data_IF_225213850383
#
_entry.id   IF_225213850383
#
_cell.length_a   1.000
_cell.length_b   1.000
_cell.length_c   1.000
_cell.angle_alpha   90.00
_cell.angle_beta   90.00
_cell.angle_gamma   90.00
#
_symmetry.space_group_name_H-M   'P 1'
#
loop_
_entity.id
_entity.type
_entity.pdbx_description
1 polymer ?
#
# COMPACT_ATOMS: atom_id res chain seq x y z
N UNK A 1 10.74 0.38 -5.01
CA UNK A 1 11.60 0.44 -3.47
C UNK A 1 12.50 -0.76 -3.65
N UNK A 2 13.52 -0.61 -2.72
CA UNK A 2 14.31 -1.67 -2.04
C UNK A 2 14.10 -2.86 -1.88
N UNK A 3 12.65 -3.14 -0.97
CA UNK A 3 12.00 -4.67 -1.25
C UNK A 3 11.64 -5.48 -2.51
N UNK A 4 11.14 -4.37 -3.21
CA UNK A 4 10.85 -4.93 -4.93
C UNK A 4 11.92 -5.65 -5.70
N UNK A 5 13.10 -5.00 -5.24
CA UNK A 5 14.46 -4.86 -5.76
C UNK A 5 15.13 -6.38 -5.13
N UNK A 6 15.11 -6.35 -3.68
CA UNK A 6 15.66 -7.48 -3.04
C UNK A 6 14.98 -8.72 -3.30
N UNK A 7 13.57 -8.43 -3.30
CA UNK A 7 12.73 -9.83 -3.69
C UNK A 7 12.67 -10.33 -5.26
N UNK A 8 13.00 -9.74 -6.26
CA UNK A 8 13.41 -9.99 -7.94
C UNK A 8 14.72 -10.19 -7.63
N UNK A 9 15.94 -10.03 -6.87
CA UNK A 9 16.96 -10.28 -6.95
C UNK A 9 17.34 -11.81 -6.49
N UNK A 10 16.06 -11.95 -5.05
CA UNK A 10 16.03 -13.24 -4.52
C UNK A 10 15.06 -14.45 -5.55
N UNK A 11 14.47 -14.12 -6.29
CA UNK A 11 13.74 -14.88 -7.45
C UNK A 11 14.81 -15.18 -8.77
N UNK A 12 15.69 -14.17 -8.74
CA UNK A 12 16.13 -14.31 -9.85
C UNK A 12 17.55 -15.44 -9.85
N UNK A 13 18.31 -15.08 -8.69
CA UNK A 13 19.14 -16.24 -7.79
C UNK A 13 18.66 -17.73 -7.68
N UNK A 14 17.05 -17.77 -7.25
CA UNK A 14 16.46 -18.80 -7.50
C UNK A 14 16.65 -19.57 -8.42
N UNK A 15 15.92 -19.08 -9.71
CA UNK A 15 15.91 -19.53 -11.03
C UNK A 15 17.14 -20.16 -11.10
N UNK A 16 18.61 -18.93 -10.90
CA UNK A 16 19.71 -19.54 -11.77
C UNK A 16 20.60 -20.81 -10.94
N UNK A 17 19.93 -20.91 -9.60
CA UNK A 17 20.38 -22.53 -8.96
C UNK A 17 19.55 -23.48 -10.03
N UNK A 18 18.37 -23.05 -9.77
CA UNK A 18 17.35 -24.50 -9.77
C UNK A 18 18.06 -24.57 -11.40
N UNK A 19 18.00 -23.60 -12.57
CA UNK A 19 18.58 -24.09 -13.79
C UNK A 19 20.35 -24.87 -13.56
N UNK A 20 20.92 -24.72 -12.87
CA UNK A 20 22.29 -25.08 -12.28
C UNK A 20 22.23 -26.74 -12.23
N UNK A 21 20.84 -27.00 -11.69
CA UNK A 21 20.89 -28.08 -11.15
C UNK A 21 20.07 -29.03 -11.92
N UNK A 22 19.74 -28.79 -13.13
CA UNK A 22 18.93 -29.29 -14.51
C UNK A 22 20.45 -29.69 -15.22
N UNK A 23 20.52 -31.37 -15.77
CA UNK A 23 21.19 -31.41 -16.44
C UNK A 23 20.80 -31.19 -18.29
N UNK A 24 19.87 -30.77 -18.67
CA UNK A 24 19.01 -30.34 -19.86
C UNK A 24 20.29 -28.65 -19.83
N UNK A 25 20.89 -28.35 -20.44
CA UNK A 25 21.87 -27.17 -20.75
C UNK A 25 20.79 -26.02 -21.65
N UNK A 26 19.61 -26.18 -21.47
CA UNK A 26 19.12 -24.80 -22.29
C UNK A 26 19.94 -23.32 -21.75
N UNK A 27 20.82 -22.73 -22.39
CA UNK A 27 21.09 -21.63 -22.04
C UNK A 27 20.30 -20.72 -21.98
N UNK A 28 19.24 -20.83 -20.43
CA UNK A 28 18.86 -19.27 -20.31
C UNK A 28 19.92 -18.00 -20.15
N UNK A 29 20.01 -17.24 -20.75
CA UNK A 29 20.76 -15.98 -20.29
C UNK A 29 20.54 -15.17 -18.60
N UNK A 30 21.19 -14.26 -18.33
CA UNK A 30 20.85 -13.94 -16.96
C UNK A 30 19.63 -12.54 -17.77
N UNK A 31 19.82 -11.72 -18.48
CA UNK A 31 19.13 -11.43 -19.80
C UNK A 31 17.66 -12.00 -19.96
N UNK A 32 17.51 -13.03 -20.32
CA UNK A 32 16.19 -13.84 -20.39
C UNK A 32 15.44 -13.95 -18.91
N UNK A 33 16.31 -14.13 -18.24
CA UNK A 33 15.59 -13.97 -17.03
C UNK A 33 15.41 -12.77 -16.60
N UNK A 34 15.90 -11.67 -16.62
CA UNK A 34 15.34 -10.70 -16.45
C UNK A 34 14.07 -9.83 -17.10
N UNK A 35 14.36 -9.95 -18.80
CA UNK A 35 13.22 -9.79 -19.22
C UNK A 35 11.86 -10.44 -19.05
N UNK A 36 11.91 -12.29 -18.70
CA UNK A 36 10.78 -12.20 -18.06
C UNK A 36 10.70 -11.50 -17.20
N UNK A 37 11.08 -11.30 -15.60
CA UNK A 37 10.81 -10.97 -14.48
C UNK A 37 10.49 -9.43 -14.53
N UNK A 38 10.93 -8.37 -15.58
CA UNK A 38 10.39 -7.67 -16.43
C UNK A 38 8.97 -7.61 -16.42
N UNK A 39 8.87 -8.42 -17.18
CA UNK A 39 7.20 -9.09 -17.86
C UNK A 39 6.28 -9.35 -16.72
N UNK A 40 6.50 -9.40 -15.71
CA UNK A 40 5.51 -10.50 -14.26
C UNK A 40 4.78 -9.07 -14.10
N UNK A 41 3.59 -8.90 -14.21
CA UNK A 41 2.19 -8.46 -14.05
C UNK A 41 2.00 -7.74 -12.87
N UNK A 42 2.86 -8.74 -12.17
CA UNK A 42 2.30 -8.33 -10.42
C UNK A 42 1.32 -9.41 -9.55
N UNK A 43 1.26 -8.86 -8.88
CA UNK A 43 -0.01 -9.64 -7.88
C UNK A 43 -1.40 -8.72 -7.27
N UNK A 44 -2.41 -8.75 -7.52
CA UNK A 44 -3.29 -7.82 -7.26
C UNK A 44 -2.91 -7.41 -5.27
N UNK A 45 -3.52 -6.14 -5.30
CA UNK A 45 -3.63 -5.62 -3.98
C UNK A 45 -1.97 -5.42 -3.50
N UNK A 46 -1.03 -5.75 -4.21
CA UNK A 46 0.58 -5.14 -3.90
C UNK A 46 0.93 -4.42 -4.40
N UNK A 47 0.92 -3.22 -4.29
CA UNK A 47 1.21 -2.00 -5.01
C UNK A 47 0.75 -1.81 -6.82
N UNK A 48 -0.56 -2.90 -6.70
CA UNK A 48 -1.51 -3.19 -7.95
C UNK A 48 -2.09 -1.34 -8.52
N UNK A 49 -1.74 -1.21 -9.76
CA UNK A 49 -2.10 0.29 -9.95
C UNK A 49 -3.43 -0.25 -10.80
N UNK A 50 -4.31 0.44 -10.30
CA UNK A 50 -5.68 0.60 -10.43
C UNK A 50 -5.74 1.52 -11.60
N UNK A 51 -5.13 2.90 -11.83
CA UNK A 51 -5.42 3.68 -12.75
C UNK A 51 -3.94 4.42 -12.60
N UNK A 52 -3.60 5.65 -13.88
CA UNK A 52 -2.84 6.36 -13.48
C UNK A 52 -2.63 7.00 -11.79
N UNK A 53 -1.44 7.06 -11.11
CA UNK A 53 -1.70 7.57 -9.94
C UNK A 53 -2.52 7.07 -8.68
N UNK A 54 -3.65 6.08 -9.22
CA UNK A 54 -3.89 5.41 -8.08
C UNK A 54 -3.86 3.90 -8.20
N UNK A 55 -3.53 3.68 -6.69
CA UNK A 55 -2.92 2.31 -6.03
C UNK A 55 -3.63 1.77 -5.52
N UNK A 56 -3.55 0.63 -4.72
CA UNK A 56 -3.87 0.00 -3.72
C UNK A 56 -2.90 -1.57 -3.44
N UNK A 57 -2.61 -1.25 -2.18
CA UNK A 57 -2.21 -2.69 -1.43
C UNK A 57 -2.65 -3.26 -0.23
N UNK A 58 -1.70 -4.37 0.10
CA UNK A 58 -2.67 -5.03 1.18
C UNK A 58 -1.93 -4.80 2.53
N UNK A 59 -0.65 -3.65 2.78
CA UNK A 59 -0.06 -3.60 3.70
C UNK A 59 -1.00 -3.10 4.84
N UNK A 60 -1.01 -4.10 5.88
CA UNK A 60 -1.84 -3.40 6.98
C UNK A 60 -1.07 -3.59 8.65
N UNK A 61 0.56 -4.23 8.46
CA UNK A 61 1.29 -4.17 9.25
C UNK A 61 2.28 -2.63 9.29
N UNK A 62 3.15 -2.47 10.69
CA UNK A 62 3.65 -0.98 10.47
C UNK A 62 4.72 -1.03 9.35
N UNK A 63 4.96 -1.80 9.28
CA UNK A 63 6.58 -2.24 8.49
C UNK A 63 6.15 -2.14 7.30
N UNK A 64 4.85 -2.95 6.65
CA UNK A 64 4.92 -3.04 5.20
C UNK A 64 4.22 -1.96 4.62
N UNK A 65 3.42 -0.81 5.86
CA UNK A 65 2.98 0.16 5.48
C UNK A 65 4.04 1.41 4.91
N UNK A 66 5.24 0.77 5.79
CA UNK A 66 6.35 2.05 5.68
C UNK A 66 7.37 1.67 4.54
N UNK A 67 7.06 0.71 3.97
CA UNK A 67 7.76 -0.13 2.48
C UNK A 67 7.01 0.46 1.72
N UNK A 68 5.62 0.14 1.52
CA UNK A 68 4.91 0.61 0.60
C UNK A 68 4.78 2.43 0.62
N UNK A 69 4.76 3.44 1.56
CA UNK A 69 4.82 4.78 1.44
C UNK A 69 6.27 4.84 0.88
N UNK A 70 7.42 4.31 1.05
CA UNK A 70 8.68 4.93 0.68
C UNK A 70 8.42 4.60 -1.28
N UNK A 71 7.68 3.18 -1.43
CA UNK A 71 7.22 3.17 -2.58
C UNK A 71 6.58 3.97 -3.46
N UNK A 72 5.47 4.32 -2.97
CA UNK A 72 4.61 5.19 -3.39
C UNK A 72 5.29 6.96 -3.48
N UNK A 73 5.91 7.13 -2.61
CA UNK A 73 7.30 8.37 -2.60
C UNK A 73 8.05 8.01 -4.36
N UNK A 74 8.73 7.30 -4.53
CA UNK A 74 9.39 6.89 -5.32
C UNK A 74 8.73 6.73 -7.00
N UNK A 75 7.40 6.06 -6.71
CA UNK A 75 6.38 6.24 -8.45
C UNK A 75 5.92 7.64 -8.33
N UNK A 76 5.64 8.62 -7.14
CA UNK A 76 4.95 9.65 -7.63
C UNK A 76 5.87 11.03 -7.71
N UNK A 77 7.21 10.72 -7.56
CA UNK A 77 8.33 11.20 -8.14
C UNK A 77 8.44 11.15 -9.77
N UNK A 78 8.95 9.76 -9.70
CA UNK A 78 8.59 9.23 -11.28
C UNK A 78 7.52 9.39 -12.23
N UNK A 79 6.48 9.41 -11.83
CA UNK A 79 5.24 9.95 -12.62
C UNK A 79 5.49 11.99 -12.47
N UNK A 80 5.84 12.21 -12.00
CA UNK A 80 5.80 13.97 -11.63
C UNK A 80 4.50 14.21 -11.09
N UNK A 81 4.07 13.24 -10.12
CA UNK A 81 2.95 13.81 -9.21
C UNK A 81 3.39 14.94 -7.78
N UNK A 82 1.94 15.75 -7.33
CA UNK A 82 2.22 16.74 -6.55
C UNK A 82 2.72 16.39 -5.21
N UNK A 83 2.07 15.14 -4.71
CA UNK A 83 3.17 13.98 -3.55
C UNK A 83 1.84 13.08 -3.33
N UNK A 84 1.94 12.32 -2.17
CA UNK A 84 1.51 10.87 -1.93
C UNK A 84 0.19 11.48 -1.34
N UNK A 85 -0.84 10.60 -1.10
CA UNK A 85 -2.28 10.69 -0.73
C UNK A 85 -2.52 9.34 -0.44
N UNK A 86 -2.21 8.75 0.95
CA UNK A 86 -2.82 7.74 1.55
C UNK A 86 -4.53 7.53 2.36
N UNK A 87 -5.01 6.37 1.81
CA UNK A 87 -6.11 6.17 2.27
C UNK A 87 -5.92 4.97 3.54
N UNK A 88 -6.16 4.74 4.24
CA UNK A 88 -5.12 3.80 5.18
C UNK A 88 -6.50 3.19 6.26
N UNK A 89 -6.91 1.49 5.90
CA UNK A 89 -7.61 0.56 6.93
C UNK A 89 -7.09 -0.08 7.83
N UNK A 90 -6.87 0.24 9.10
CA UNK A 90 -6.22 -0.60 9.83
C UNK A 90 -7.37 -2.31 10.18
N UNK A 91 -6.49 -3.62 10.18
CA UNK A 91 -7.19 -4.63 10.46
C UNK A 91 -7.07 -5.36 12.03
N UNK A 92 -8.30 -5.72 11.99
CA UNK A 92 -8.24 -6.90 13.65
C UNK A 92 -7.65 -5.79 14.80
N UNK A 93 -8.91 -5.29 15.39
CA UNK A 93 -8.44 -4.89 16.62
C UNK A 93 -7.51 -5.08 17.85
N UNK A 94 -7.38 -6.78 17.67
CA UNK A 94 -6.82 -7.22 18.73
C UNK A 94 -5.34 -6.85 18.01
N UNK A 95 -4.71 -6.81 17.01
CA UNK A 95 -3.44 -6.44 16.32
C UNK A 95 -3.45 -5.36 16.24
N UNK A 96 -4.12 -4.39 16.81
CA UNK A 96 -3.90 -2.94 16.62
C UNK A 96 -3.17 -2.81 17.71
N UNK A 97 -4.02 -3.50 19.10
CA UNK A 97 -3.18 -3.27 20.45
C UNK A 97 -2.01 -3.69 20.91
N UNK A 98 -1.31 -4.97 19.40
CA UNK A 98 0.18 -5.19 19.46
C UNK A 98 1.12 -4.35 19.09
N UNK A 99 0.51 -3.61 17.68
CA UNK A 99 1.46 -2.94 16.92
C UNK A 99 1.16 -1.14 17.01
N UNK A 100 0.11 -0.94 17.77
CA UNK A 100 -0.10 0.58 18.62
C UNK A 100 1.39 1.69 18.70
N UNK A 101 1.90 0.92 19.47
CA UNK A 101 2.97 1.51 19.38
C UNK A 101 4.13 2.06 18.48
N UNK A 102 3.98 0.94 17.37
CA UNK A 102 4.97 1.32 15.97
C UNK A 102 4.63 1.76 15.12
N UNK A 103 3.30 3.17 14.90
CA UNK A 103 2.81 4.14 14.00
C UNK A 103 3.44 5.00 14.21
N UNK A 104 4.18 5.46 14.89
CA UNK A 104 4.72 7.01 14.75
C UNK A 104 5.28 7.79 14.29
N UNK A 105 6.31 6.98 13.26
CA UNK A 105 6.67 7.14 12.15
C UNK A 105 6.52 6.87 10.70
N UNK A 106 5.16 5.62 10.73
CA UNK A 106 5.26 5.00 9.54
C UNK A 106 4.76 6.06 8.26
N UNK A 107 3.76 7.09 8.40
CA UNK A 107 3.60 7.89 7.11
C UNK A 107 4.51 8.87 7.11
N UNK A 108 5.69 8.97 7.01
CA UNK A 108 6.29 9.77 6.88
C UNK A 108 6.91 10.28 5.51
N UNK A 109 6.62 11.35 4.73
CA UNK A 109 6.58 11.81 3.60
C UNK A 109 5.47 11.90 2.70
N UNK A 110 4.02 11.37 3.31
CA UNK A 110 2.68 11.47 3.04
C UNK A 110 2.30 13.06 2.94
N UNK A 111 1.67 13.38 2.49
CA UNK A 111 0.71 14.74 2.37
C UNK A 111 -0.50 14.93 3.40
N UNK A 112 -1.57 13.90 2.59
CA UNK A 112 -2.54 13.54 2.85
C UNK A 112 -2.76 12.13 3.76
N UNK A 113 -3.62 11.79 4.95
CA UNK A 113 -3.67 10.88 5.40
C UNK A 113 -4.67 10.83 5.56
N UNK A 114 -5.99 10.02 5.32
CA UNK A 114 -7.32 9.64 5.83
C UNK A 114 -6.93 8.18 6.44
N UNK A 115 -7.23 8.24 7.72
CA UNK A 115 -7.53 6.96 8.50
C UNK A 115 -8.75 6.13 8.67
N UNK A 116 -8.79 5.68 8.14
CA UNK A 116 -9.97 4.77 8.33
C UNK A 116 -10.70 3.93 9.45
N UNK A 117 -11.62 3.53 9.74
CA UNK A 117 -12.47 2.95 11.15
C UNK A 117 -11.64 1.23 11.00
N UNK A 118 -10.71 0.96 12.21
CA UNK A 118 -10.24 -0.61 11.91
C UNK A 118 -11.71 -2.08 11.28
N UNK A 119 -11.27 -2.43 10.68
CA UNK A 119 -12.13 -3.64 10.10
C UNK A 119 -12.06 -4.49 10.51
N UNK A 120 -12.95 -4.51 11.39
CA UNK A 120 -13.22 -5.92 12.96
C UNK A 120 -13.49 -7.44 12.31
N UNK A 121 -12.36 -8.25 12.40
CA UNK A 121 -13.42 -9.26 12.49
C UNK A 121 -12.14 -10.61 13.33
N UNK A 122 -12.71 -11.68 13.93
CA UNK A 122 -11.88 -12.10 14.66
C UNK A 122 -11.94 -11.77 16.45
N UNK A 123 -12.64 -10.49 16.91
CA UNK A 123 -11.95 -9.26 17.71
C UNK A 123 -11.66 -10.07 19.53
N UNK A 124 -11.00 -9.97 20.10
CA UNK A 124 -11.09 -9.79 21.80
C UNK A 124 -12.26 -9.12 22.23
N UNK A 125 -13.34 -8.93 22.41
CA UNK A 125 -14.67 -8.51 22.93
C UNK A 125 -13.69 -7.72 24.04
N UNK A 126 -13.00 -8.08 24.72
CA UNK A 126 -12.48 -7.47 26.02
C UNK A 126 -11.31 -6.02 25.81
N UNK A 127 -10.94 -6.00 24.60
CA UNK A 127 -10.36 -4.92 24.16
C UNK A 127 -11.13 -3.80 23.90
N UNK A 128 -10.72 -2.53 24.18
CA UNK A 128 -11.24 -1.42 24.06
C UNK A 128 -10.98 -1.32 22.21
N UNK A 129 -12.02 -1.06 20.97
CA UNK A 129 -11.94 -0.53 19.93
C UNK A 129 -11.35 0.47 20.03
N UNK A 130 -10.14 0.69 19.14
CA UNK A 130 -9.28 1.85 18.51
C UNK A 130 -10.52 2.69 17.96
N UNK A 131 -10.37 4.23 17.87
CA UNK A 131 -10.89 5.11 17.25
C UNK A 131 -9.75 5.29 16.12
N UNK A 132 -9.88 6.00 14.39
CA UNK A 132 -9.21 6.89 13.87
C UNK A 132 -8.46 7.50 14.71
N UNK A 133 -8.94 8.61 15.51
CA UNK A 133 -8.27 9.59 16.44
C UNK A 133 -7.40 9.28 17.36
N UNK A 134 -7.42 7.83 18.06
CA UNK A 134 -6.72 7.31 18.91
C UNK A 134 -5.34 7.17 18.16
N UNK A 135 -4.99 6.60 16.86
CA UNK A 135 -4.03 6.12 16.46
C UNK A 135 -3.30 7.75 16.02
N UNK A 136 -4.48 8.54 15.01
CA UNK A 136 -3.61 10.10 14.42
C UNK A 136 -3.24 10.38 15.90
N UNK A 137 -3.28 10.42 17.17
CA UNK A 137 -2.55 11.40 18.32
C UNK A 137 -0.88 10.51 17.78
N UNK A 138 -0.69 9.34 18.00
CA UNK A 138 0.36 9.00 17.79
C UNK A 138 1.42 9.05 16.87
N UNK A 139 1.02 10.28 15.73
CA UNK A 139 1.91 9.75 14.83
C UNK A 139 2.90 10.96 14.97
N UNK A 140 3.93 11.38 14.32
CA UNK A 140 4.92 12.59 14.76
C UNK A 140 4.16 13.98 13.28
N UNK A 141 3.61 13.20 12.80
CA UNK A 141 3.19 14.15 11.59
C UNK A 141 1.52 14.23 11.13
N UNK A 142 0.70 14.52 12.62
CA UNK A 142 -0.56 14.31 13.28
C UNK A 142 -1.20 15.36 12.19
N UNK A 143 -0.65 16.21 11.51
CA UNK A 143 -1.03 17.69 10.83
C UNK A 143 -1.70 16.99 9.48
N UNK A 144 -1.21 16.25 8.55
CA UNK A 144 -1.45 15.86 7.68
C UNK A 144 -2.52 14.63 7.23
N UNK A 145 -3.19 13.87 8.87
CA UNK A 145 -3.66 12.89 8.88
C UNK A 145 -5.74 13.45 9.30
N UNK A 146 -6.37 12.89 8.99
CA UNK A 146 -7.65 13.28 9.59
C UNK A 146 -8.40 11.83 9.50
N UNK A 147 -9.26 11.75 10.44
CA UNK A 147 -10.49 10.65 10.44
C UNK A 147 -11.48 10.79 9.06
N UNK A 148 -11.79 9.51 8.63
CA UNK A 148 -12.19 9.61 7.89
C UNK A 148 -12.90 7.97 7.59
N UNK A 149 -14.14 7.78 6.68
CA UNK A 149 -15.12 7.46 6.44
C UNK A 149 -15.48 6.67 5.01
N UNK A 150 -15.43 5.16 4.47
CA UNK A 150 -16.04 5.35 3.13
C UNK A 150 -17.26 6.08 2.59
N UNK A 151 -17.18 6.79 2.23
CA UNK A 151 -18.62 7.61 1.96
C UNK A 151 -18.28 9.26 0.84
N UNK A 152 -19.58 9.77 0.31
CA UNK A 152 -19.32 10.66 -0.81
C UNK A 152 -18.58 12.06 0.01
N UNK A 153 -18.41 12.13 0.96
CA UNK A 153 -17.15 13.23 1.66
C UNK A 153 -15.83 12.69 1.04
N UNK A 154 -15.71 11.48 1.59
CA UNK A 154 -14.33 10.80 0.99
C UNK A 154 -13.71 11.07 -0.20
N UNK A 155 -15.22 10.48 -1.39
CA UNK A 155 -15.14 10.45 -2.23
C UNK A 155 -14.76 11.49 -3.48
N UNK A 156 -15.22 12.09 -2.80
CA UNK A 156 -15.14 14.27 -3.30
C UNK A 156 -13.80 14.02 -2.95
N UNK A 157 -13.22 14.35 -1.46
CA UNK A 157 -11.79 15.10 -1.52
C UNK A 157 -10.79 13.77 -2.09
N UNK A 158 -10.77 12.93 -2.73
CA UNK A 158 -10.15 12.04 -3.23
C UNK A 158 -9.82 12.35 -4.62
N UNK A 159 -11.33 12.41 -5.40
CA UNK A 159 -11.22 13.13 -6.56
C UNK A 159 -11.01 14.57 -6.96
N UNK A 160 -10.97 15.65 -5.76
CA UNK A 160 -10.10 16.47 -6.00
C UNK A 160 -8.71 16.39 -6.01
N UNK A 161 -8.11 15.74 -4.82
CA UNK A 161 -6.55 15.41 -4.74
C UNK A 161 -5.98 14.55 -5.95
N UNK A 162 -7.05 13.81 -6.39
CA UNK A 162 -6.36 12.93 -7.97
C UNK A 162 -6.26 14.29 -8.79
N UNK A 163 -7.53 15.24 -8.75
CA UNK A 163 -7.45 16.39 -10.07
C UNK A 163 -6.20 17.25 -9.92
N UNK A 164 -5.58 17.68 -8.41
CA UNK A 164 -4.48 18.34 -8.43
C UNK A 164 -3.35 17.50 -8.67
N UNK A 165 -3.48 16.47 -9.28
CA UNK A 165 -2.03 15.17 -9.63
C UNK A 165 -1.41 14.72 -8.59
N UNK A 166 -2.59 14.40 -7.19
CA UNK A 166 -1.59 13.22 -6.26
C UNK A 166 -1.73 11.93 -6.78
N UNK A 167 -0.32 11.04 -6.40
CA UNK A 167 -0.74 9.90 -6.25
C UNK A 167 -1.59 9.21 -5.05
N UNK A 168 -2.36 8.18 -5.20
CA UNK A 168 -3.63 7.93 -3.97
C UNK A 168 -2.94 6.86 -4.13
N UNK A 169 -2.86 6.42 -2.72
CA UNK A 169 -2.81 4.32 -2.31
C UNK A 169 -3.77 4.36 -0.97
N UNK A 170 -4.57 3.40 -1.90
CA UNK A 170 -5.22 2.52 -0.61
C UNK A 170 -3.93 1.26 -0.20
N UNK A 171 -3.92 1.37 1.58
CA UNK A 171 -4.01 0.31 2.39
C UNK A 171 -4.76 -0.11 2.74
N UNK A 172 -5.41 -1.41 2.89
CA UNK A 172 -6.30 -2.28 3.47
C UNK A 172 -6.15 -3.67 2.89
N UNK A 173 -6.34 -4.29 4.22
CA UNK A 173 -6.63 -5.97 3.94
C UNK A 173 -8.01 -6.29 4.22
N UNK A 174 -8.93 -5.18 4.51
CA UNK A 174 -10.75 -5.60 4.42
C UNK A 174 -11.17 -4.78 2.80
N UNK A 175 -12.30 -4.53 3.44
CA UNK A 175 -13.30 -4.06 2.52
C UNK A 175 -12.94 -2.94 1.49
N UNK A 176 -12.39 -2.11 2.11
CA UNK A 176 -11.85 -0.51 1.21
C UNK A 176 -11.52 -0.92 0.13
N UNK A 177 -10.47 -1.79 -0.43
CA UNK A 177 -10.22 -2.25 -2.00
C UNK A 177 -11.42 -2.38 -3.07
N UNK A 178 -12.67 -2.97 -2.02
CA UNK A 178 -13.77 -2.97 -3.19
C UNK A 178 -14.61 -1.73 -3.49
N UNK A 179 -14.44 -0.54 -2.28
CA UNK A 179 -14.91 0.32 -2.13
C UNK A 179 -14.05 1.50 -3.38
N UNK A 180 -13.13 0.97 -3.36
CA UNK A 180 -12.08 1.77 -4.42
C UNK A 180 -12.49 1.70 -5.81
N UNK A 181 -12.78 0.23 -5.72
CA UNK A 181 -12.71 -0.94 -7.23
C UNK A 181 -14.05 0.03 -7.93
N UNK A 182 -15.28 0.11 -7.03
CA UNK A 182 -17.01 -0.07 -7.40
C UNK A 182 -16.98 1.56 -7.46
N UNK A 183 -16.99 2.53 -6.16
CA UNK A 183 -17.39 3.83 -6.37
C UNK A 183 -16.38 4.95 -6.32
N UNK A 184 -15.07 4.75 -6.37
CA UNK A 184 -14.00 5.56 -6.54
C UNK A 184 -13.54 5.64 -7.65
N UNK A 185 -12.98 4.54 -8.31
CA UNK A 185 -12.15 4.26 -9.59
C UNK A 185 -13.21 4.59 -10.59
N UNK A 186 -14.42 4.34 -11.07
CA UNK A 186 -15.27 4.87 -12.52
C UNK A 186 -15.38 6.28 -12.13
N UNK A 187 -15.54 6.87 -11.32
CA UNK A 187 -15.69 8.80 -11.07
C UNK A 187 -14.19 9.21 -11.40
N UNK A 188 -13.32 8.72 -11.51
CA UNK A 188 -11.93 9.06 -11.57
C UNK A 188 -11.74 9.61 -13.26
N UNK A 189 -11.82 10.59 -13.71
CA UNK A 189 -12.04 10.40 -15.80
C UNK A 189 -10.78 11.40 -15.37
#
# INVERSE_FOLDING_TARGET
>A
GSARREDANLVFHAIKQILADQSDHSQISDQQILDILNQFPGVGRRFERLKDGLYSDYAHHPEEIKATVEIAKEEAEKLGKTGVVVVYEPHQNTRQHEVFHLYKNVFQGVDHLFWLPTYLTREDKSLKIFTPSDFIKTLDNQAVAVPAELNEDLKSKLKDLYQQNYLIILMSAGPADQWFRDELLPDLN
#
